data_IF_010854445104
#
_entry.id   IF_010854445104
#
_cell.length_a   1.000
_cell.length_b   1.000
_cell.length_c   1.000
_cell.angle_alpha   90.00
_cell.angle_beta   90.00
_cell.angle_gamma   90.00
#
_symmetry.space_group_name_H-M   'P 1'
#
loop_
_entity.id
_entity.type
_entity.pdbx_description
1 polymer ?
#
# COMPACT_ATOMS: atom_id res chain seq x y z
N UNK A 1 -2.35 13.22 -10.34
CA UNK A 1 -3.31 13.29 -8.97
C UNK A 1 -3.58 11.52 -9.11
N UNK A 2 -3.64 10.83 -8.04
CA UNK A 2 -4.02 9.44 -7.98
C UNK A 2 -5.62 9.09 -8.38
N UNK A 3 -5.59 8.22 -9.46
CA UNK A 3 -6.52 7.88 -10.34
C UNK A 3 -7.50 6.65 -9.76
N UNK A 4 -8.58 7.08 -9.04
CA UNK A 4 -8.91 6.09 -8.17
C UNK A 4 -10.30 5.16 -9.48
N UNK A 5 -10.12 5.48 -10.48
CA UNK A 5 -11.50 4.95 -11.63
C UNK A 5 -11.44 3.15 -11.33
N UNK A 6 -10.53 2.72 -11.13
CA UNK A 6 -10.15 1.26 -11.18
C UNK A 6 -11.21 0.90 -9.90
N UNK A 7 -10.73 1.03 -8.87
CA UNK A 7 -11.89 0.82 -7.61
C UNK A 7 -13.02 1.15 -7.77
N UNK A 8 -13.33 2.52 -8.21
CA UNK A 8 -14.91 2.88 -8.70
C UNK A 8 -15.47 1.53 -9.49
N UNK A 9 -14.95 1.13 -10.48
CA UNK A 9 -15.24 0.22 -11.67
C UNK A 9 -15.57 -1.02 -11.07
N UNK A 10 -14.51 -1.63 -10.01
CA UNK A 10 -14.53 -2.39 -9.20
C UNK A 10 -15.61 -2.87 -8.04
N UNK A 11 -16.16 -1.96 -7.69
CA UNK A 11 -17.07 -1.55 -6.72
C UNK A 11 -18.48 -1.56 -7.77
N UNK A 12 -18.72 -0.92 -8.86
CA UNK A 12 -19.68 -1.16 -9.05
C UNK A 12 -20.47 -1.94 -9.69
N UNK A 13 -19.99 -3.20 -9.64
CA UNK A 13 -20.81 -4.40 -9.82
C UNK A 13 -20.41 -5.84 -8.44
N UNK A 14 -20.47 -4.72 -7.44
CA UNK A 14 -20.19 -5.91 -5.81
C UNK A 14 -21.20 -5.10 -5.11
N UNK A 15 -21.30 -6.08 -4.18
CA UNK A 15 -21.91 -5.55 -3.00
C UNK A 15 -21.66 -3.92 -2.65
N UNK A 16 -20.72 -3.38 -2.75
CA UNK A 16 -20.30 -2.16 -2.44
C UNK A 16 -21.18 -0.47 -3.37
N UNK A 17 -21.50 -1.43 -4.66
CA UNK A 17 -22.07 -0.38 -5.38
C UNK A 17 -22.43 0.40 -5.13
N UNK A 18 -23.09 0.50 -4.10
CA UNK A 18 -24.09 1.84 -3.69
C UNK A 18 -23.03 2.97 -3.09
N UNK A 19 -21.50 2.95 -2.61
CA UNK A 19 -21.08 3.56 -2.24
C UNK A 19 -20.59 4.74 -3.36
N UNK A 20 -21.05 4.23 -4.38
CA UNK A 20 -20.73 5.28 -5.52
C UNK A 20 -21.79 6.41 -5.86
N UNK A 21 -22.27 6.46 -4.73
CA UNK A 21 -23.64 7.71 -4.63
C UNK A 21 -22.86 8.69 -3.76
N UNK A 22 -22.06 8.40 -2.95
CA UNK A 22 -21.46 9.44 -2.20
C UNK A 22 -19.57 9.14 -2.17
N UNK A 23 -19.05 8.32 -2.25
CA UNK A 23 -17.66 8.37 -2.45
C UNK A 23 -16.72 9.17 -3.59
N UNK A 24 -17.47 9.45 -5.17
CA UNK A 24 -16.63 9.97 -5.67
C UNK A 24 -16.63 11.37 -5.62
N UNK A 25 -17.71 12.07 -4.78
CA UNK A 25 -18.01 13.00 -4.93
C UNK A 25 -17.29 13.78 -3.19
N UNK A 26 -17.08 12.81 -2.49
CA UNK A 26 -15.78 12.94 -1.31
C UNK A 26 -14.41 13.08 -1.86
N UNK A 27 -13.83 12.19 -2.77
CA UNK A 27 -12.56 12.05 -3.26
C UNK A 27 -12.63 12.94 -3.70
N UNK A 28 -13.48 13.82 -5.24
CA UNK A 28 -13.10 14.92 -5.80
C UNK A 28 -13.05 16.02 -4.87
N UNK A 29 -13.23 16.10 -3.77
CA UNK A 29 -13.59 17.29 -2.34
C UNK A 29 -12.34 17.47 -2.04
N UNK A 30 -11.54 15.89 -1.70
CA UNK A 30 -10.73 15.78 -0.67
C UNK A 30 -9.20 16.61 -2.32
N UNK A 31 -9.64 15.82 -2.98
CA UNK A 31 -8.70 16.37 -4.32
C UNK A 31 -8.42 17.48 -4.54
N UNK A 32 -9.10 18.61 -4.28
CA UNK A 32 -9.82 19.90 -4.63
C UNK A 32 -8.77 20.70 -3.30
N UNK A 33 -9.44 20.60 -2.21
CA UNK A 33 -8.95 21.21 -0.93
C UNK A 33 -8.46 21.02 0.10
N UNK A 34 -7.94 19.68 0.44
CA UNK A 34 -7.28 18.84 1.50
C UNK A 34 -6.12 18.48 0.98
N UNK A 35 -5.40 18.66 0.13
CA UNK A 35 -4.22 18.18 -0.25
C UNK A 35 -3.48 18.45 0.42
N UNK A 36 -2.57 17.30 1.44
CA UNK A 36 -1.58 17.68 1.83
C UNK A 36 -0.23 18.86 1.26
N UNK A 37 0.54 19.34 2.41
CA UNK A 37 1.51 20.39 1.53
C UNK A 37 2.70 19.79 0.47
N UNK A 38 2.71 18.71 1.26
CA UNK A 38 4.09 17.66 0.73
C UNK A 38 3.51 16.99 -0.52
N UNK A 39 1.80 16.62 -0.59
CA UNK A 39 1.31 15.51 -2.14
C UNK A 39 2.37 15.57 -3.03
N UNK A 40 2.56 16.41 -3.85
CA UNK A 40 3.30 16.50 -5.01
C UNK A 40 4.70 15.85 -5.15
N UNK A 41 5.35 16.30 -4.01
CA UNK A 41 7.02 14.96 -3.62
C UNK A 41 6.53 14.06 -3.60
N UNK A 42 5.36 13.63 -2.84
CA UNK A 42 5.30 12.36 -2.80
C UNK A 42 4.30 11.77 -3.62
N UNK A 43 3.63 12.09 -4.45
CA UNK A 43 3.07 11.70 -5.78
C UNK A 43 4.22 11.61 -6.69
N UNK A 44 5.38 12.36 -7.16
CA UNK A 44 6.60 12.14 -7.59
C UNK A 44 6.94 10.97 -7.30
N UNK A 45 7.35 10.83 -6.31
CA UNK A 45 8.40 9.49 -5.52
C UNK A 45 7.52 8.24 -6.06
N UNK A 46 5.77 8.47 -6.02
CA UNK A 46 5.68 7.41 -6.56
C UNK A 46 5.36 6.90 -7.98
N UNK A 47 5.61 7.95 -8.77
CA UNK A 47 5.52 8.64 -10.06
C UNK A 47 6.70 7.83 -10.86
N UNK A 48 7.87 7.86 -10.47
CA UNK A 48 9.03 8.05 -10.59
C UNK A 48 9.52 6.01 -10.09
N UNK A 49 8.80 5.45 -9.27
CA UNK A 49 9.39 3.90 -8.70
C UNK A 49 9.35 3.59 -10.14
N UNK A 50 9.98 2.75 -10.33
CA UNK A 50 9.89 1.62 -11.21
C UNK A 50 8.07 0.50 -11.14
N UNK A 51 7.66 0.24 -12.16
CA UNK A 51 6.59 -0.97 -11.84
C UNK A 51 7.17 -2.19 -12.11
N UNK A 52 6.90 -3.17 -11.34
CA UNK A 52 7.59 -4.20 -11.44
C UNK A 52 6.10 -5.44 -11.50
N UNK A 53 6.19 -6.83 -11.66
CA UNK A 53 5.40 -7.71 -11.68
C UNK A 53 6.66 -8.50 -10.65
N UNK A 54 6.14 -8.85 -9.89
CA UNK A 54 6.97 -9.87 -8.45
C UNK A 54 7.20 -11.23 -8.80
N UNK A 55 8.33 -11.75 -9.33
CA UNK A 55 8.86 -12.86 -9.32
C UNK A 55 7.92 -14.29 -8.10
N UNK A 56 8.45 -13.95 -6.90
CA UNK A 56 7.89 -14.49 -5.83
C UNK A 56 7.80 -13.49 -5.02
N UNK A 57 6.00 -13.80 -4.38
CA UNK A 57 5.35 -12.80 -3.33
C UNK A 57 5.00 -13.79 -2.29
N UNK A 58 5.32 -12.92 -1.26
CA UNK A 58 4.72 -13.46 0.21
C UNK A 58 4.28 -12.32 0.99
N UNK A 59 2.55 -12.87 1.24
CA UNK A 59 1.77 -12.20 1.83
C UNK A 59 1.06 -12.66 3.16
N UNK A 60 2.31 -14.28 3.16
CA UNK A 60 1.34 -14.88 4.35
C UNK A 60 2.11 -14.68 5.80
N UNK A 61 3.21 -14.37 5.52
CA UNK A 61 4.20 -14.55 6.62
C UNK A 61 4.88 -13.04 6.78
N UNK A 62 4.86 -12.81 5.62
CA UNK A 62 5.42 -10.95 5.66
C UNK A 62 4.54 -9.97 4.32
N UNK A 63 5.60 -9.42 4.02
CA UNK A 63 4.66 -8.44 2.77
C UNK A 63 6.14 -7.92 1.85
N UNK A 64 6.62 -9.40 0.99
CA UNK A 64 7.74 -9.71 0.98
C UNK A 64 7.69 -9.74 -0.44
N UNK A 65 8.59 -8.98 -1.90
CA UNK A 65 8.36 -9.09 -3.25
C UNK A 65 9.68 -9.14 -3.89
N UNK A 66 9.87 -10.68 -4.81
CA UNK A 66 11.41 -10.72 -4.95
C UNK A 66 11.45 -10.64 -6.53
N UNK A 67 12.49 -10.51 -7.54
CA UNK A 67 12.56 -10.26 -8.23
C UNK A 67 13.21 -11.58 -8.96
N UNK A 68 13.42 -12.62 -10.22
CA UNK A 68 13.56 -13.65 -10.51
C UNK A 68 14.95 -13.43 -10.65
N UNK A 69 15.81 -12.58 -11.00
CA UNK A 69 17.27 -12.03 -10.68
C UNK A 69 17.46 -11.02 -9.87
N UNK A 70 18.51 -10.55 -8.95
CA UNK A 70 18.84 -9.77 -8.01
C UNK A 70 18.81 -8.23 -8.97
N UNK A 71 18.14 -7.16 -8.54
CA UNK A 71 18.11 -6.11 -8.89
C UNK A 71 20.25 -5.18 -8.64
N UNK A 72 20.11 -4.64 -10.14
CA UNK A 72 21.21 -3.72 -10.05
C UNK A 72 21.72 -3.03 -8.55
N UNK A 73 22.34 -2.70 -8.11
CA UNK A 73 23.00 -2.10 -7.15
C UNK A 73 22.27 -0.50 -7.47
N UNK A 74 22.61 0.05 -8.85
CA UNK A 74 21.83 1.32 -9.23
C UNK A 74 20.46 1.51 -9.11
N UNK A 75 19.76 0.23 -9.44
CA UNK A 75 18.62 0.47 -9.39
C UNK A 75 18.11 -0.04 -8.05
N UNK A 76 18.26 -0.70 -6.85
CA UNK A 76 18.15 -0.33 -5.96
C UNK A 76 18.61 0.82 -4.98
N UNK A 77 19.36 1.54 -5.17
CA UNK A 77 19.88 2.65 -4.48
C UNK A 77 18.32 3.09 -5.44
N UNK A 78 18.53 3.77 -6.54
CA UNK A 78 17.50 4.36 -6.71
C UNK A 78 15.54 4.29 -6.50
N UNK A 79 15.61 2.91 -5.95
CA UNK A 79 14.16 2.59 -5.20
C UNK A 79 14.34 3.05 -3.67
N UNK A 80 15.54 2.69 -3.48
CA UNK A 80 15.55 2.88 -1.52
C UNK A 80 15.71 4.55 -1.58
N UNK A 81 16.06 5.40 -2.58
CA UNK A 81 16.11 6.92 -2.65
C UNK A 81 14.57 7.46 -2.66
N UNK A 82 13.89 6.85 -3.73
CA UNK A 82 12.13 6.86 -4.00
C UNK A 82 11.59 6.65 -2.57
N UNK A 83 11.34 5.42 -2.27
CA UNK A 83 10.78 5.17 -0.67
C UNK A 83 11.15 6.12 0.35
N UNK A 84 12.59 6.39 0.54
CA UNK A 84 13.30 7.17 1.63
C UNK A 84 12.31 8.39 1.60
N UNK A 85 11.65 9.51 0.66
CA UNK A 85 11.20 10.54 0.91
C UNK A 85 9.75 10.23 0.97
N UNK A 86 8.79 9.03 1.22
CA UNK A 86 7.58 9.07 1.60
C UNK A 86 7.64 8.25 3.04
N UNK A 87 8.95 8.93 3.72
CA UNK A 87 9.37 9.16 5.37
C UNK A 87 8.35 9.97 6.02
N UNK A 88 7.95 9.78 7.44
CA UNK A 88 8.28 9.07 7.96
C UNK A 88 7.76 7.47 7.98
N UNK A 89 8.34 6.21 8.14
CA UNK A 89 7.15 4.97 7.79
C UNK A 89 7.10 4.68 9.25
N UNK A 90 5.73 4.37 9.32
CA UNK A 90 5.22 3.66 11.15
C UNK A 90 5.12 2.59 10.86
N UNK A 91 4.56 1.92 9.60
CA UNK A 91 3.73 0.21 10.03
C UNK A 91 4.40 -0.18 9.01
N UNK A 92 5.10 -1.66 9.18
CA UNK A 92 5.72 -2.64 8.38
C UNK A 92 6.06 -3.65 9.49
N UNK A 93 7.01 -4.27 9.24
CA UNK A 93 8.46 -3.94 7.71
C UNK A 93 7.53 -4.21 6.68
N UNK A 94 8.42 -3.89 5.50
CA UNK A 94 8.22 -4.17 3.94
C UNK A 94 9.67 -4.84 3.74
N UNK A 95 9.84 -5.86 2.72
CA UNK A 95 11.03 -5.86 2.28
C UNK A 95 10.73 -6.12 0.53
N UNK A 96 10.78 -5.41 -0.57
CA UNK A 96 10.32 -5.15 -1.71
C UNK A 96 11.77 -5.31 -2.45
N UNK A 97 12.38 -6.32 -3.30
CA UNK A 97 13.33 -6.41 -4.03
C UNK A 97 14.75 -6.33 -3.37
N UNK A 98 14.78 -6.68 -2.69
CA UNK A 98 16.39 -6.36 -1.59
C UNK A 98 16.64 -5.34 -1.27
N UNK A 99 15.48 -3.88 -0.84
CA UNK A 99 15.34 -2.88 0.06
C UNK A 99 14.33 -3.23 1.21
N UNK A 100 14.77 -3.20 2.50
CA UNK A 100 14.31 -3.30 3.33
C UNK A 100 13.63 -2.17 4.11
N UNK A 101 12.75 -1.83 4.31
CA UNK A 101 11.33 -0.97 5.25
C UNK A 101 11.39 -1.45 6.14
N UNK A 102 12.71 -1.20 7.15
CA UNK A 102 12.36 -0.70 9.23
C UNK A 102 11.55 0.08 9.22
N UNK A 103 10.29 -0.29 10.23
CA UNK A 103 9.05 1.04 10.36
C UNK A 103 8.84 1.00 11.52
N UNK A 104 9.04 2.22 12.23
CA UNK A 104 8.23 2.78 13.55
C UNK A 104 8.40 1.58 14.67
N UNK A 105 6.90 0.82 13.57
CA UNK A 105 6.34 -0.72 14.36
C UNK A 105 6.63 -1.84 13.73
N UNK A 106 6.86 -2.72 14.59
CA UNK A 106 6.60 -4.29 14.14
C UNK A 106 5.20 -4.27 14.11
N UNK A 107 4.69 -3.87 12.68
CA UNK A 107 2.87 -4.39 12.61
C UNK A 107 3.05 -5.56 12.60
N UNK A 108 3.75 -6.77 12.19
CA UNK A 108 3.54 -7.80 11.85
C UNK A 108 3.82 -8.52 13.32
N UNK A 109 4.28 -8.45 14.77
CA UNK A 109 3.99 -8.86 15.86
C UNK A 109 2.68 -8.85 16.57
N UNK A 110 2.00 -7.21 15.89
CA UNK A 110 0.48 -6.88 15.97
C UNK A 110 -0.52 -7.98 15.31
N UNK A 111 0.09 -8.40 14.14
CA UNK A 111 -0.68 -9.16 13.21
C UNK A 111 -0.62 -11.00 14.01
N UNK A 112 0.10 -10.99 13.92
CA UNK A 112 0.87 -12.34 14.74
C UNK A 112 0.07 -12.89 16.01
N UNK A 113 -0.62 -11.68 17.02
CA UNK A 113 -1.11 -12.25 18.06
C UNK A 113 -3.21 -11.55 17.33
N UNK A 114 -3.26 -10.55 16.40
CA UNK A 114 -4.43 -10.97 16.55
C UNK A 114 -4.79 -12.40 15.41
N UNK A 115 -4.23 -12.81 14.46
CA UNK A 115 -4.63 -13.55 13.59
C UNK A 115 -5.33 -14.91 13.98
N UNK A 116 -4.89 -15.39 15.69
CA UNK A 116 -5.31 -16.81 16.04
C UNK A 116 -6.77 -16.64 16.50
N UNK A 117 -7.09 -15.21 16.40
CA UNK A 117 -8.39 -14.56 17.59
C UNK A 117 -9.38 -14.58 16.05
N UNK A 118 -9.12 -13.77 14.55
CA UNK A 118 -10.04 -13.82 13.74
C UNK A 118 -10.33 -14.86 13.36
N UNK A 119 -11.97 -14.78 12.98
CA UNK A 119 -12.58 -15.62 12.20
C UNK A 119 -12.09 -15.76 10.81
N UNK A 120 -11.90 -17.05 10.44
CA UNK A 120 -11.42 -17.07 8.92
C UNK A 120 -11.81 -16.12 7.75
N UNK A 121 -10.34 -15.60 7.46
CA UNK A 121 -10.88 -14.62 6.02
C UNK A 121 -10.96 -14.87 4.92
N UNK A 122 -11.10 -16.12 4.51
CA UNK A 122 -11.09 -16.45 3.38
C UNK A 122 -12.19 -15.96 2.69
N UNK A 123 -12.02 -15.17 1.85
CA UNK A 123 -13.08 -14.60 0.60
C UNK A 123 -14.00 -13.70 1.33
N UNK A 124 -13.54 -12.92 2.21
CA UNK A 124 -14.18 -11.49 2.87
C UNK A 124 -13.74 -10.52 2.77
N UNK A 125 -14.85 -9.41 2.24
CA UNK A 125 -14.28 -8.18 2.27
C UNK A 125 -14.29 -7.97 3.36
N UNK A 126 -13.45 -6.70 3.63
CA UNK A 126 -12.53 -6.23 4.48
C UNK A 126 -12.75 -4.43 4.25
N UNK A 127 -13.12 -4.01 5.91
CA UNK A 127 -12.56 -2.33 6.07
C UNK A 127 -12.01 -2.51 7.27
N UNK A 128 -10.41 -1.62 6.93
CA UNK A 128 -9.22 -1.19 7.88
C UNK A 128 -9.33 0.59 8.10
N UNK A 129 -10.14 0.66 8.90
CA UNK A 129 -10.51 2.12 9.45
C UNK A 129 -8.92 2.46 9.93
N UNK A 130 -8.44 3.47 9.18
CA UNK A 130 -7.21 4.30 9.77
C UNK A 130 -6.12 3.20 9.21
N UNK A 131 -5.86 2.58 7.88
CA UNK A 131 -5.02 1.59 8.21
C UNK A 131 -3.72 2.01 8.15
N UNK A 132 -3.30 3.76 7.79
CA UNK A 132 -2.27 4.16 7.79
C UNK A 132 -1.51 3.82 6.15
N UNK A 133 -0.32 2.74 6.52
CA UNK A 133 0.45 2.65 5.32
C UNK A 133 -0.15 1.23 4.44
N UNK A 134 -0.92 0.78 5.38
CA UNK A 134 -1.78 -0.15 4.77
C UNK A 134 -1.28 -1.58 4.93
N UNK A 135 -0.35 -1.86 5.54
CA UNK A 135 0.58 -2.96 6.09
C UNK A 135 -0.54 -4.05 6.16
N UNK A 136 -1.62 -3.46 6.85
CA UNK A 136 -2.35 -5.14 7.46
C UNK A 136 -3.39 -5.50 6.47
N UNK A 137 -3.85 -4.53 5.34
CA UNK A 137 -4.37 -5.02 3.99
C UNK A 137 -3.62 -5.88 3.33
N UNK A 138 -2.57 -6.16 3.09
CA UNK A 138 -1.47 -7.01 2.41
C UNK A 138 -0.78 -8.35 3.59
#
# INVERSE_FOLDING_TARGET
MIDFSNFYQLIAKSPLSHWLETLPAQVAAWQRDALHGKYREWERAVEFLPEFSPYRLDLLHSVTAESETPLGDGQRLRIENLLKNLMPWRKGPWSLYGVNIDTEWRSDWKWERVLPHLSDLTGRTILDVGCGSGYHMW
#
